data_IF_709020256457
#
_entry.id   IF_709020256457
#
_cell.length_a   1.000
_cell.length_b   1.000
_cell.length_c   1.000
_cell.angle_alpha   90.00
_cell.angle_beta   90.00
_cell.angle_gamma   90.00
#
_symmetry.space_group_name_H-M   'P 1'
#
loop_
_entity.id
_entity.type
_entity.pdbx_description
1 polymer ?
#
# COMPACT_ATOMS: atom_id res chain seq x y z
N UNK A 1 5.87 4.06 6.18
CA UNK A 1 5.29 4.21 5.27
C UNK A 1 5.44 5.16 4.38
N UNK A 2 5.73 6.52 4.89
CA UNK A 2 5.88 7.61 4.31
C UNK A 2 7.41 7.21 3.43
N UNK A 3 8.55 6.68 3.76
CA UNK A 3 9.51 6.35 3.15
C UNK A 3 8.61 5.51 1.91
N UNK A 4 8.41 4.26 2.33
CA UNK A 4 7.89 3.40 1.08
C UNK A 4 7.24 4.54 -0.13
N UNK A 5 6.53 5.90 -0.18
CA UNK A 5 6.22 6.43 -0.67
C UNK A 5 6.93 7.07 -1.20
N UNK A 6 7.93 8.23 -0.29
CA UNK A 6 8.90 9.22 -1.16
C UNK A 6 10.48 8.91 -1.27
N UNK A 7 10.61 7.63 -0.89
CA UNK A 7 12.23 7.61 -0.82
C UNK A 7 13.15 8.36 0.11
N UNK A 8 14.06 9.00 -0.52
CA UNK A 8 14.77 10.15 -0.13
C UNK A 8 14.06 11.52 -0.08
N UNK A 9 12.83 11.79 -1.41
CA UNK A 9 12.60 12.81 -1.62
C UNK A 9 12.06 13.81 -0.22
N UNK A 10 12.33 14.96 0.06
CA UNK A 10 11.53 15.74 1.00
C UNK A 10 9.95 15.92 0.92
N UNK A 11 9.59 16.18 1.97
CA UNK A 11 7.86 15.80 2.28
C UNK A 11 6.60 17.09 1.11
N UNK A 12 6.46 16.71 0.82
CA UNK A 12 5.39 17.22 0.15
C UNK A 12 4.07 17.77 0.59
N UNK A 13 3.49 18.91 0.51
CA UNK A 13 1.75 19.18 1.44
C UNK A 13 1.04 19.18 0.08
N UNK A 14 -0.11 17.47 1.26
CA UNK A 14 -1.02 17.13 0.31
C UNK A 14 -0.64 16.20 -0.78
N UNK A 15 0.71 15.48 -0.53
CA UNK A 15 1.01 14.46 -1.91
C UNK A 15 0.78 13.04 -1.53
N UNK A 16 0.06 12.53 -2.34
CA UNK A 16 0.47 11.45 -2.45
C UNK A 16 1.66 9.90 -3.47
N UNK A 17 1.48 9.11 -2.79
CA UNK A 17 2.58 8.16 -3.07
C UNK A 17 3.11 8.47 -4.37
N UNK A 18 2.84 8.92 -5.40
CA UNK A 18 4.17 9.42 -6.29
C UNK A 18 4.55 10.77 -6.70
N UNK A 19 4.11 11.25 -5.48
CA UNK A 19 4.92 12.52 -4.93
C UNK A 19 4.56 14.01 -5.38
N UNK A 20 3.34 13.81 -6.04
CA UNK A 20 2.67 14.95 -6.48
C UNK A 20 1.37 15.20 -5.77
N UNK A 21 0.50 16.28 -5.71
CA UNK A 21 -1.12 16.49 -5.68
C UNK A 21 -1.96 15.98 -6.31
N UNK A 22 -1.45 15.71 -7.43
CA UNK A 22 -2.42 15.76 -8.80
C UNK A 22 -3.10 14.10 -8.31
N UNK A 23 -4.19 13.95 -8.59
CA UNK A 23 -4.96 12.74 -8.56
C UNK A 23 -6.00 12.57 -9.92
N UNK A 24 -5.60 11.62 -10.54
CA UNK A 24 -6.58 10.62 -11.10
C UNK A 24 -7.25 9.47 -10.97
N UNK A 25 -8.81 9.61 -10.09
CA UNK A 25 -9.54 8.71 -9.86
C UNK A 25 -9.83 7.69 -11.03
N UNK A 26 -9.45 6.38 -10.71
CA UNK A 26 -9.37 5.30 -11.53
C UNK A 26 -11.22 4.80 -11.81
N UNK A 27 -11.91 5.35 -12.80
CA UNK A 27 -12.97 5.31 -13.09
C UNK A 27 -13.53 3.94 -14.43
N UNK A 28 -12.28 3.44 -15.24
CA UNK A 28 -12.70 2.18 -15.71
C UNK A 28 -11.56 1.05 -15.41
N UNK A 29 -12.46 -0.21 -15.51
CA UNK A 29 -11.16 -1.30 -15.74
C UNK A 29 -11.48 -1.59 -17.25
N UNK A 30 -10.31 -2.06 -17.81
CA UNK A 30 -10.04 -2.21 -19.40
C UNK A 30 -9.68 -3.70 -19.04
N UNK A 31 -10.22 -4.01 -19.56
CA UNK A 31 -9.43 -6.06 -19.82
C UNK A 31 -10.12 -6.97 -18.59
N UNK A 32 -10.97 -6.48 -18.03
CA UNK A 32 -12.03 -7.04 -16.80
C UNK A 32 -12.05 -8.30 -17.08
N UNK A 33 -12.38 -9.12 -18.16
CA UNK A 33 -12.70 -10.44 -18.56
C UNK A 33 -12.14 -11.34 -19.29
N UNK A 34 -10.33 -10.67 -19.59
CA UNK A 34 -9.10 -11.13 -19.76
C UNK A 34 -8.42 -11.19 -18.70
N UNK A 35 -7.26 -12.01 -19.05
CA UNK A 35 -6.76 -12.20 -17.52
C UNK A 35 -5.85 -11.28 -17.19
N UNK A 36 -6.02 -10.01 -17.24
CA UNK A 36 -5.13 -9.22 -16.58
C UNK A 36 -6.15 -7.40 -16.57
N UNK A 37 -6.51 -7.09 -15.37
CA UNK A 37 -7.23 -5.42 -15.71
C UNK A 37 -6.47 -4.49 -15.46
N UNK A 38 -6.51 -3.24 -16.09
CA UNK A 38 -5.66 -2.01 -16.33
C UNK A 38 -6.66 -0.86 -15.84
N UNK A 39 -6.05 -0.42 -14.65
CA UNK A 39 -7.09 1.00 -14.04
C UNK A 39 -6.61 2.31 -15.02
N UNK A 40 -8.06 3.02 -15.34
CA UNK A 40 -7.75 3.93 -16.01
C UNK A 40 -7.39 5.22 -14.79
N UNK A 41 -6.20 5.40 -14.24
CA UNK A 41 -5.97 6.40 -13.26
C UNK A 41 -5.09 5.83 -12.35
N UNK A 42 -5.04 6.81 -11.40
CA UNK A 42 -3.60 6.38 -10.69
C UNK A 42 -4.12 6.42 -9.04
N UNK A 43 -5.22 6.15 -8.54
CA UNK A 43 -5.59 5.76 -7.37
C UNK A 43 -7.15 5.48 -7.32
N UNK A 44 -7.12 4.05 -6.99
CA UNK A 44 -8.82 3.75 -6.89
C UNK A 44 -9.21 4.00 -5.31
N UNK A 45 -10.29 4.71 -5.31
CA UNK A 45 -10.65 5.66 -4.59
C UNK A 45 -12.48 6.19 -4.56
N UNK A 46 -13.11 6.61 -3.95
CA UNK A 46 -14.54 6.96 -3.72
C UNK A 46 -15.19 6.03 -4.84
N UNK A 47 -14.93 4.76 -4.67
CA UNK A 47 -16.04 3.57 -5.95
C UNK A 47 -16.88 3.11 -4.62
N UNK A 48 -17.60 3.99 -3.71
CA UNK A 48 -18.45 4.01 -3.24
C UNK A 48 -19.51 4.42 -3.32
N UNK A 49 -19.61 5.70 -4.89
CA UNK A 49 -20.37 6.33 -4.81
C UNK A 49 -20.70 5.72 -6.76
N UNK A 50 -18.97 5.84 -6.96
CA UNK A 50 -19.21 5.70 -8.61
C UNK A 50 -18.36 4.86 -8.66
N UNK A 51 -19.51 3.73 -9.06
CA UNK A 51 -19.07 2.18 -10.09
C UNK A 51 -17.90 1.96 -11.12
N UNK A 52 -16.81 1.24 -10.68
CA UNK A 52 -15.94 1.01 -11.75
C UNK A 52 -16.88 0.06 -13.08
N UNK A 53 -16.50 1.64 -14.25
CA UNK A 53 -17.06 0.49 -15.35
C UNK A 53 -16.36 -0.56 -15.84
N UNK A 54 -16.58 -1.80 -16.71
CA UNK A 54 -15.92 -2.55 -16.78
C UNK A 54 -15.96 -3.63 -16.07
N UNK A 55 -15.73 -3.58 -14.73
CA UNK A 55 -15.58 -4.74 -13.33
C UNK A 55 -16.96 -5.55 -13.18
N UNK A 56 -16.38 -6.44 -13.17
CA UNK A 56 -18.04 -7.77 -12.85
C UNK A 56 -18.81 -7.38 -11.50
N UNK A 57 -18.39 -6.73 -10.65
CA UNK A 57 -18.93 -6.26 -9.80
C UNK A 57 -19.13 -4.77 -9.06
N UNK A 58 -18.67 -4.14 -10.26
CA UNK A 58 -18.19 -2.74 -9.77
C UNK A 58 -18.01 -1.70 -8.73
N UNK A 59 -17.38 -1.93 -7.87
CA UNK A 59 -17.41 -1.54 -6.26
C UNK A 59 -16.40 -2.84 -5.70
N UNK A 60 -14.79 -2.04 -5.41
CA UNK A 60 -13.78 -2.94 -4.60
C UNK A 60 -13.23 -2.38 -4.79
N UNK A 61 -11.76 -3.03 -4.14
CA UNK A 61 -10.72 -3.14 -4.28
C UNK A 61 -10.62 -3.25 -6.07
N UNK A 62 -9.07 -3.14 -6.40
CA UNK A 62 -8.31 -3.96 -7.62
C UNK A 62 -7.29 -4.28 -7.21
N UNK A 63 -6.40 -5.03 -8.34
CA UNK A 63 -5.19 -5.85 -7.71
C UNK A 63 -4.04 -4.54 -7.86
N UNK A 64 -3.21 -4.82 -7.39
CA UNK A 64 -2.06 -4.22 -7.02
C UNK A 64 -1.46 -3.36 -8.59
N UNK A 65 -1.36 -5.18 -8.76
CA UNK A 65 -0.65 -4.60 -10.47
C UNK A 65 -1.51 -4.10 -11.83
N UNK A 66 -2.89 -3.96 -11.17
CA UNK A 66 -3.47 -2.87 -11.73
C UNK A 66 -3.80 -1.51 -12.41
N UNK A 67 -2.85 -1.07 -11.69
CA UNK A 67 -2.28 0.24 -11.97
C UNK A 67 -0.79 0.49 -12.67
N UNK A 68 0.19 -0.65 -12.95
CA UNK A 68 1.06 -0.72 -13.92
C UNK A 68 0.26 -0.52 -15.49
N UNK A 69 0.77 0.51 -16.05
CA UNK A 69 0.98 0.36 -17.49
C UNK A 69 1.53 -0.57 -18.40
N UNK A 70 2.09 -1.63 -18.05
CA UNK A 70 2.28 -2.57 -18.54
C UNK A 70 1.11 -3.57 -18.92
N UNK A 71 0.44 -3.40 -20.26
CA UNK A 71 -0.55 -4.35 -20.15
C UNK A 71 -1.96 -3.06 -20.96
N UNK A 72 -1.73 -1.47 -21.04
CA UNK A 72 -1.55 -1.03 -22.11
C UNK A 72 -1.85 -1.64 -24.10
N UNK A 73 -2.90 -1.46 -24.35
CA UNK A 73 -2.77 -2.49 -25.91
C UNK A 73 -1.39 -2.97 -26.50
N UNK A 74 -0.71 -1.63 -26.60
CA UNK A 74 0.95 -1.49 -27.04
C UNK A 74 1.81 -1.96 -26.08
N UNK A 75 1.46 -2.72 -24.87
CA UNK A 75 2.99 -2.83 -24.38
C UNK A 75 3.07 -4.49 -23.36
N UNK A 76 3.89 -5.21 -24.58
CA UNK A 76 4.21 -6.26 -24.53
C UNK A 76 5.08 -6.70 -22.62
N UNK A 77 4.58 -6.22 -21.63
CA UNK A 77 6.21 -6.85 -20.68
C UNK A 77 4.99 -7.48 -19.19
N UNK A 78 5.67 -8.82 -19.10
CA UNK A 78 4.48 -9.59 -18.43
C UNK A 78 4.97 -9.58 -16.59
N UNK A 79 5.67 -8.63 -16.04
CA UNK A 79 6.32 -8.23 -15.29
C UNK A 79 5.54 -8.01 -13.82
N UNK A 80 5.14 -8.05 -12.30
CA UNK A 80 5.10 -7.35 -11.48
C UNK A 80 5.46 -6.20 -11.33
N UNK A 81 5.13 -5.01 -10.37
CA UNK A 81 5.53 -3.72 -10.53
C UNK A 81 6.35 -3.81 -9.69
N UNK A 82 6.62 -4.41 -8.77
CA UNK A 82 8.25 -4.70 -7.94
C UNK A 82 9.22 -4.99 -8.88
N UNK A 83 9.13 -5.51 -10.30
CA UNK A 83 10.13 -6.11 -10.79
C UNK A 83 10.35 -5.40 -12.16
N UNK A 84 9.44 -4.76 -12.16
CA UNK A 84 9.75 -3.37 -13.26
C UNK A 84 10.63 -2.45 -12.58
N UNK A 85 10.63 -2.53 -11.38
CA UNK A 85 11.06 -1.17 -10.95
C UNK A 85 12.64 -1.42 -10.43
N UNK A 86 13.00 -2.61 -10.72
CA UNK A 86 14.64 -3.24 -11.10
C UNK A 86 14.31 -4.14 -12.00
N UNK A 87 14.40 -3.71 -13.61
CA UNK A 87 14.67 -3.55 -14.90
C UNK A 87 16.09 -3.58 -14.55
N UNK A 88 17.07 -5.08 -14.91
CA UNK A 88 18.44 -5.48 -14.97
C UNK A 88 19.50 -4.27 -15.11
N UNK A 89 18.89 -2.82 -15.81
CA UNK A 89 19.78 -2.30 -16.27
C UNK A 89 19.34 -0.93 -14.92
N UNK A 90 18.68 -1.21 -13.74
CA UNK A 90 18.40 -0.36 -13.05
C UNK A 90 18.49 1.30 -12.97
N UNK A 91 17.67 1.34 -13.83
CA UNK A 91 17.13 2.86 -14.24
C UNK A 91 15.97 3.39 -13.80
N UNK A 92 16.15 4.28 -12.90
CA UNK A 92 14.71 4.94 -12.12
C UNK A 92 13.47 5.24 -13.62
N UNK A 93 12.29 4.94 -13.15
CA UNK A 93 11.25 4.87 -13.77
C UNK A 93 11.16 6.88 -13.66
N UNK A 94 10.82 7.78 -14.60
CA UNK A 94 10.68 9.26 -14.79
C UNK A 94 9.50 9.50 -14.03
N UNK A 95 9.38 10.92 -13.10
CA UNK A 95 8.25 11.34 -12.29
C UNK A 95 7.45 11.55 -12.87
N UNK A 96 7.08 11.35 -14.46
CA UNK A 96 5.72 11.89 -14.79
C UNK A 96 4.93 10.11 -15.24
N UNK A 97 5.71 9.03 -15.34
CA UNK A 97 5.40 7.98 -15.36
C UNK A 97 4.79 7.12 -13.60
N UNK A 98 5.45 7.91 -13.22
CA UNK A 98 5.00 7.33 -11.37
C UNK A 98 3.41 8.03 -11.28
N UNK A 99 3.67 9.27 -11.59
CA UNK A 99 2.03 9.72 -11.58
C UNK A 99 1.09 8.99 -12.36
N UNK A 100 1.38 8.98 -13.52
CA UNK A 100 0.46 8.21 -14.80
C UNK A 100 0.00 6.39 -14.11
N UNK A 101 1.00 5.99 -13.25
CA UNK A 101 0.69 4.61 -12.51
C UNK A 101 0.44 4.50 -11.08
N UNK A 102 0.33 5.71 -10.28
CA UNK A 102 0.34 5.65 -9.28
C UNK A 102 0.84 4.78 -8.38
N UNK A 103 2.42 5.31 -8.37
CA UNK A 103 3.28 4.83 -8.45
C UNK A 103 4.69 5.25 -7.13
N UNK A 104 4.96 4.40 -6.51
CA UNK A 104 5.64 5.39 -5.18
C UNK A 104 7.07 5.92 -5.90
N UNK A 105 8.22 6.19 -5.12
CA UNK A 105 9.28 6.22 -5.43
C UNK A 105 10.24 4.99 -5.65
N UNK A 106 9.85 4.20 -4.97
CA UNK A 106 10.09 2.59 -5.14
C UNK A 106 9.67 1.85 -5.93
N UNK A 107 8.39 2.27 -6.93
CA UNK A 107 7.55 1.46 -8.43
C UNK A 107 7.06 1.02 -6.84
N UNK A 108 6.29 1.01 -5.74
CA UNK A 108 5.46 0.30 -5.34
C UNK A 108 4.14 1.54 -5.72
N UNK A 109 3.01 -0.10 -5.92
CA UNK A 109 1.78 0.79 -6.28
C UNK A 109 0.65 0.09 -5.33
N UNK A 110 -0.41 0.82 -5.57
CA UNK A 110 -1.29 0.89 -4.54
C UNK A 110 -1.03 1.57 -2.87
N UNK A 111 -0.10 1.98 -2.58
CA UNK A 111 -0.24 2.85 -1.57
C UNK A 111 -0.91 4.30 -1.23
N UNK A 112 -1.53 4.60 -2.05
CA UNK A 112 -2.67 6.37 -1.97
C UNK A 112 -3.95 5.66 -2.75
N UNK A 113 -4.75 4.61 -2.13
CA UNK A 113 -6.08 3.94 -2.23
C UNK A 113 -5.85 2.79 -2.10
N UNK A 114 -6.76 2.17 -2.93
CA UNK A 114 -6.71 0.87 -3.05
C UNK A 114 -7.74 0.31 -1.91
N UNK A 115 -6.67 -0.19 -0.68
CA UNK A 115 -6.76 -1.16 0.24
C UNK A 115 -6.14 -0.03 1.80
N UNK A 116 -6.65 -0.03 3.01
CA UNK A 116 -5.97 0.52 4.21
C UNK A 116 -5.11 -0.80 4.32
N UNK A 117 -3.90 0.13 4.99
CA UNK A 117 -2.68 -1.04 4.91
C UNK A 117 -2.55 -0.58 6.73
N UNK A 118 -2.82 -1.47 7.19
CA UNK A 118 -2.11 -1.80 9.05
C UNK A 118 -0.75 -1.66 9.09
N UNK A 119 -0.18 -0.46 9.83
CA UNK A 119 1.04 -0.06 10.49
C UNK A 119 1.13 -0.19 12.06
N UNK A 120 2.39 -0.35 12.45
CA UNK A 120 2.45 0.77 14.28
C UNK A 120 2.35 1.90 14.24
N UNK A 121 1.86 2.21 15.18
CA UNK A 121 1.43 3.61 15.55
C UNK A 121 2.65 4.39 16.23
N UNK A 122 2.94 5.36 15.86
CA UNK A 122 4.08 6.08 16.46
C UNK A 122 2.91 7.14 17.58
N UNK A 123 1.80 7.53 17.56
CA UNK A 123 0.76 7.89 17.84
C UNK A 123 0.49 7.61 19.18
N UNK A 124 0.35 6.29 19.67
CA UNK A 124 -0.21 4.99 20.52
C UNK A 124 1.15 4.81 21.05
N UNK A 125 1.01 4.72 22.57
CA UNK A 125 2.31 4.30 23.74
C UNK A 125 2.46 3.12 23.25
N UNK A 126 1.40 1.71 23.13
CA UNK A 126 1.55 0.31 22.79
C UNK A 126 2.57 0.30 21.28
N UNK A 127 2.26 1.17 20.35
CA UNK A 127 2.88 0.94 19.05
C UNK A 127 4.35 1.58 18.92
N UNK A 128 4.57 2.54 20.19
CA UNK A 128 6.02 3.01 20.73
C UNK A 128 7.00 2.38 21.31
N UNK A 129 5.90 1.32 21.89
CA UNK A 129 6.51 -0.06 22.39
C UNK A 129 7.51 -1.34 21.71
N UNK A 130 7.24 -0.83 20.10
CA UNK A 130 7.21 -1.49 19.08
C UNK A 130 8.91 -1.72 19.22
N UNK A 131 9.55 -3.11 19.15
CA UNK A 131 10.81 -3.28 19.31
C UNK A 131 11.78 -4.21 17.80
N UNK A 132 10.53 -4.44 17.02
CA UNK A 132 10.73 -5.29 15.77
C UNK A 132 11.46 -6.46 15.11
N UNK A 133 11.94 -6.73 16.39
CA UNK A 133 12.29 -8.48 17.10
C UNK A 133 11.34 -9.95 15.71
N UNK A 134 12.35 -10.28 15.10
CA UNK A 134 11.75 -11.20 14.50
C UNK A 134 11.24 -12.23 15.35
N UNK A 135 9.86 -12.87 14.92
CA UNK A 135 9.35 -14.04 15.49
C UNK A 135 10.25 -15.49 15.72
N UNK A 136 10.08 -16.37 16.37
CA UNK A 136 10.56 -17.37 16.36
C UNK A 136 9.70 -18.87 15.89
N UNK A 137 8.97 -18.49 15.08
CA UNK A 137 7.95 -19.20 14.22
C UNK A 137 7.13 -19.82 15.50
N UNK A 138 7.27 -19.94 16.30
CA UNK A 138 6.05 -20.52 17.38
C UNK A 138 5.17 -19.85 17.52
N UNK A 139 4.16 -20.71 17.43
CA UNK A 139 2.55 -20.05 18.13
C UNK A 139 2.10 -20.65 19.17
N UNK A 140 1.28 -19.89 20.00
CA UNK A 140 0.53 -20.89 20.93
C UNK A 140 -0.54 -21.26 20.34
N UNK A 141 -1.49 -22.21 21.73
CA UNK A 141 -2.41 -23.13 21.11
C UNK A 141 -3.72 -23.01 20.40
N UNK A 142 -3.83 -20.96 20.45
CA UNK A 142 -4.82 -20.21 19.57
C UNK A 142 -4.10 -19.96 18.18
N UNK A 143 -3.10 -20.50 17.60
CA UNK A 143 -2.35 -19.74 16.56
C UNK A 143 -1.86 -18.30 17.07
N UNK A 144 -1.28 -18.04 17.78
CA UNK A 144 -1.17 -16.30 18.40
C UNK A 144 0.28 -16.19 18.36
N UNK A 145 1.28 -15.47 18.00
CA UNK A 145 2.52 -15.15 18.29
C UNK A 145 2.79 -14.51 19.80
N UNK A 146 3.94 -14.65 20.18
CA UNK A 146 4.39 -14.05 21.33
C UNK A 146 4.30 -12.39 20.96
N UNK A 147 3.39 -11.93 21.78
CA UNK A 147 3.69 -9.82 20.93
C UNK A 147 4.16 -9.44 22.25
N UNK A 148 4.43 -10.05 23.16
CA UNK A 148 5.43 -9.38 24.42
C UNK A 148 6.32 -9.38 23.88
N UNK A 149 7.08 -10.37 24.05
CA UNK A 149 8.34 -10.43 23.07
C UNK A 149 8.86 -9.92 21.81
N UNK A 150 7.67 -9.84 21.13
CA UNK A 150 8.09 -9.32 19.49
C UNK A 150 8.12 -7.48 19.67
N UNK A 151 6.99 -7.02 21.13
CA UNK A 151 6.84 -5.85 21.36
C UNK A 151 5.70 -5.59 20.13
N UNK A 152 4.81 -6.25 19.61
CA UNK A 152 3.81 -6.33 18.53
C UNK A 152 2.66 -5.38 19.24
N UNK A 153 1.47 -4.91 18.55
CA UNK A 153 0.37 -4.15 18.72
C UNK A 153 -0.49 -5.70 19.12
N UNK A 154 -0.86 -5.90 20.01
CA UNK A 154 -1.67 -7.08 20.38
C UNK A 154 -3.07 -7.28 19.74
N UNK A 155 -4.15 -8.31 19.99
CA UNK A 155 -4.99 -8.26 19.15
C UNK A 155 -6.32 -7.46 19.92
N UNK A 156 -5.64 -6.42 20.55
CA UNK A 156 -6.78 -5.50 20.99
C UNK A 156 -6.16 -4.10 19.76
N UNK A 157 -5.55 -4.73 18.83
CA UNK A 157 -5.13 -3.82 17.85
C UNK A 157 -4.46 -2.54 18.70
N UNK A 158 -4.34 -2.08 19.63
CA UNK A 158 -4.03 -0.62 20.47
C UNK A 158 -2.46 -0.65 19.81
N UNK A 159 -2.15 0.68 19.09
CA UNK A 159 -1.02 1.25 18.56
C UNK A 159 -0.64 0.23 17.02
N UNK A 160 -1.90 0.18 16.47
CA UNK A 160 -1.86 0.00 14.99
C UNK A 160 -2.42 1.22 14.65
N UNK A 161 -2.13 1.94 13.25
CA UNK A 161 -2.47 2.84 12.70
C UNK A 161 -2.71 2.36 10.94
N UNK A 162 -3.68 3.10 10.39
CA UNK A 162 -4.08 2.58 9.12
C UNK A 162 -3.49 3.96 8.33
N UNK A 163 -2.85 3.25 7.50
CA UNK A 163 -2.25 3.89 5.89
C UNK A 163 -2.85 3.83 4.59
N UNK A 164 -2.69 4.86 3.67
CA UNK A 164 -3.10 5.06 2.68
C UNK A 164 -4.06 5.27 2.02
N UNK A 165 -5.72 5.20 2.75
CA UNK A 165 -6.75 5.28 2.49
C UNK A 165 -7.24 3.84 1.43
N UNK A 166 -8.06 3.94 1.15
CA UNK A 166 -8.64 2.82 0.12
C UNK A 166 -10.15 3.13 -0.66
N UNK A 167 -10.29 2.40 -1.21
CA UNK A 167 -11.30 2.33 -2.41
C UNK A 167 -12.47 2.99 -2.13
N UNK A 168 -12.89 2.76 -0.58
CA UNK A 168 -14.49 3.43 -0.49
C UNK A 168 -13.96 5.08 0.68
N UNK A 169 -12.77 5.30 0.88
CA UNK A 169 -12.90 6.51 1.24
C UNK A 169 -12.37 7.58 0.82
N UNK A 170 -12.56 8.69 1.01
CA UNK A 170 -12.55 10.00 0.69
C UNK A 170 -10.94 10.87 0.71
N UNK A 171 -10.61 11.83 -0.09
CA UNK A 171 -9.31 12.26 -0.96
C UNK A 171 -8.24 12.83 0.29
N UNK A 172 -8.78 12.98 1.58
CA UNK A 172 -8.19 13.35 2.73
C UNK A 172 -7.14 12.00 3.07
N UNK A 173 -7.94 10.94 3.19
CA UNK A 173 -7.23 9.61 4.13
C UNK A 173 -5.94 9.05 3.54
N UNK A 174 -5.75 9.04 1.97
CA UNK A 174 -5.03 9.02 1.24
C UNK A 174 -3.47 9.57 0.87
N UNK A 175 -3.33 10.95 1.66
CA UNK A 175 -2.36 12.06 2.09
C UNK A 175 -0.98 11.15 2.08
N UNK A 176 -0.25 11.33 1.87
CA UNK A 176 1.25 10.27 2.33
C UNK A 176 1.38 10.61 3.97
N UNK A 177 0.83 11.74 4.64
CA UNK A 177 1.16 12.06 5.77
C UNK A 177 -0.43 12.21 6.38
N UNK A 178 -1.21 11.60 6.06
CA UNK A 178 -2.67 11.23 6.80
C UNK A 178 -2.09 10.67 8.11
N UNK A 179 -2.86 11.06 8.98
CA UNK A 179 -2.58 9.79 10.25
C UNK A 179 -3.79 10.36 10.98
N UNK A 180 -4.80 10.48 10.16
CA UNK A 180 -6.82 10.17 10.94
C UNK A 180 -6.73 9.27 11.46
N UNK A 181 -6.24 7.92 11.00
CA UNK A 181 -6.33 6.89 11.68
C UNK A 181 -4.97 5.97 11.99
N UNK A 182 -4.67 7.12 12.84
CA UNK A 182 -3.33 6.74 13.62
C UNK A 182 -3.35 5.85 15.21
N UNK A 183 -4.70 5.51 15.33
CA UNK A 183 -4.66 4.65 17.07
C UNK A 183 -6.13 3.81 16.41
N UNK A 184 -6.06 2.78 15.78
CA UNK A 184 -7.35 2.03 15.92
C UNK A 184 -7.51 1.18 17.10
N UNK A 185 -9.01 1.26 17.29
CA UNK A 185 -9.31 -0.02 18.46
C UNK A 185 -9.85 -1.29 17.97
N UNK A 186 -9.84 -2.20 18.47
CA UNK A 186 -10.20 -3.82 18.10
C UNK A 186 -11.60 -3.45 17.39
N UNK A 187 -11.62 -4.22 16.04
CA UNK A 187 -12.77 -4.71 15.22
C UNK A 187 -12.53 -3.92 13.94
N UNK A 188 -12.39 -2.47 13.31
CA UNK A 188 -11.62 -2.11 12.03
C UNK A 188 -10.81 -2.80 11.63
N UNK A 189 -9.76 -2.60 12.27
CA UNK A 189 -8.33 -3.28 12.26
C UNK A 189 -8.31 -4.78 12.00
N UNK A 190 -9.19 -5.86 12.36
CA UNK A 190 -9.05 -7.04 12.79
C UNK A 190 -9.45 -7.97 11.31
N UNK A 191 -10.86 -6.95 11.09
CA UNK A 191 -10.89 -7.24 9.33
C UNK A 191 -12.00 -6.12 9.37
N UNK A 192 -11.97 -5.86 7.35
CA UNK A 192 -12.94 -4.79 7.01
C UNK A 192 -12.66 -5.06 5.39
N UNK A 193 -14.33 -4.68 4.71
CA UNK A 193 -13.89 -5.12 3.45
C UNK A 193 -12.84 -4.20 2.25
N UNK A 194 -12.40 -2.82 3.11
CA UNK A 194 -11.31 -2.49 2.51
C UNK A 194 -9.96 -2.43 3.48
N UNK A 195 -10.03 -3.28 3.92
CA UNK A 195 -8.45 -3.33 4.92
C UNK A 195 -7.46 -4.50 4.02
N UNK A 196 -6.59 -4.15 3.39
CA UNK A 196 -5.50 -5.00 3.48
C UNK A 196 -4.31 -5.30 4.00
N UNK A 197 -3.09 -5.38 3.49
CA UNK A 197 -1.86 -5.92 3.87
C UNK A 197 -0.89 -5.44 3.10
N UNK A 198 0.49 -4.96 3.72
CA UNK A 198 1.29 -5.07 2.78
C UNK A 198 2.58 -5.32 3.55
N UNK A 199 3.20 -6.51 3.62
CA UNK A 199 4.55 -7.01 4.06
C UNK A 199 5.57 -6.38 3.69
N UNK A 200 6.53 -6.25 4.78
CA UNK A 200 8.12 -5.82 4.78
C UNK A 200 8.78 -7.17 5.81
N UNK A 201 10.12 -6.90 5.52
CA UNK A 201 11.09 -7.88 5.66
C UNK A 201 12.26 -6.87 6.19
N UNK A 202 13.38 -7.14 6.87
CA UNK A 202 14.31 -6.71 7.39
C UNK A 202 15.40 -7.17 6.07
N UNK A 203 16.27 -5.98 5.70
CA UNK A 203 17.03 -6.39 4.39
C UNK A 203 18.33 -7.39 5.23
N UNK A 204 19.42 -8.59 5.01
CA UNK A 204 19.87 -8.80 4.95
C UNK A 204 21.09 -8.19 5.39
N UNK A 205 21.83 -8.35 6.41
CA UNK A 205 23.11 -7.87 6.95
C UNK A 205 24.47 -8.31 5.78
N UNK A 206 25.13 -7.28 5.37
CA UNK A 206 26.44 -7.81 4.54
C UNK A 206 27.44 -8.55 5.87
N UNK A 207 27.98 -9.65 5.30
CA UNK A 207 28.59 -10.73 5.80
C UNK A 207 30.04 -9.22 6.41
N UNK A 208 29.94 -9.41 7.57
CA UNK A 208 31.14 -8.29 8.29
C UNK A 208 32.39 -9.11 7.89
N UNK A 209 33.36 -8.66 6.78
CA UNK A 209 34.74 -9.04 6.47
C UNK A 209 35.35 -9.47 7.86
N UNK A 210 35.56 -10.51 8.04
CA UNK A 210 36.62 -11.00 8.58
C UNK A 210 38.23 -11.00 8.52
#
# INVERSE_FOLDING_TARGET
YEKACRGPLPALADEYAWGTTSLAVTSVLLGADEHREVASGNAQIDNSYRPLAGAVQGRGPVDDDSFVAAGQPFAHQPYPPAQQAFHADGRRIPDDHREQQGASYYCLTGLSGNLWEPCVSAGHPIGRAFIGSHGDGKLDEYGLPDFAALGWPGLDADGVALRGGSWYTGTGQRRVADRSQGGQRRGYCVRSFDLGFRAARTAPTEPTEE
#
